data_IF_638184894006
#
_entry.id   IF_638184894006
#
_cell.length_a   1.000
_cell.length_b   1.000
_cell.length_c   1.000
_cell.angle_alpha   90.00
_cell.angle_beta   90.00
_cell.angle_gamma   90.00
#
_symmetry.space_group_name_H-M   'P 1'
#
loop_
_entity.id
_entity.type
_entity.pdbx_description
1 polymer ?
#
# COMPACT_ATOMS: atom_id res chain seq x y z
N UNK A 1 -2.47 -6.22 -15.46
CA UNK A 1 -1.97 -7.18 -14.04
C UNK A 1 -1.00 -8.41 -14.17
N UNK A 2 -0.81 -8.24 -13.93
CA UNK A 2 0.78 -9.00 -13.40
C UNK A 2 0.47 -10.38 -13.66
N UNK A 3 1.07 -11.35 -14.56
CA UNK A 3 0.80 -12.62 -14.70
C UNK A 3 0.30 -13.80 -13.59
N UNK A 4 1.07 -13.93 -12.64
CA UNK A 4 1.43 -14.43 -11.50
C UNK A 4 0.15 -14.53 -10.48
N UNK A 5 -0.36 -13.00 -10.51
CA UNK A 5 -1.59 -13.10 -9.74
C UNK A 5 -3.17 -13.59 -9.97
N UNK A 6 -2.80 -13.68 -11.30
CA UNK A 6 -3.95 -14.40 -12.57
C UNK A 6 -4.04 -16.10 -11.97
N UNK A 7 -2.64 -16.53 -11.79
CA UNK A 7 -2.43 -18.15 -11.08
C UNK A 7 -2.53 -18.24 -9.63
N UNK A 8 -3.01 -17.27 -8.97
CA UNK A 8 -2.77 -17.64 -7.58
C UNK A 8 -4.48 -17.93 -7.47
N UNK A 9 -4.73 -19.24 -6.78
CA UNK A 9 -6.28 -19.61 -6.60
C UNK A 9 -6.40 -19.87 -5.08
N UNK A 10 -7.39 -20.39 -4.70
CA UNK A 10 -7.44 -21.01 -2.92
C UNK A 10 -7.39 -19.41 -2.30
N UNK A 11 -7.84 -18.34 -2.06
CA UNK A 11 -7.51 -17.34 -0.98
C UNK A 11 -8.33 -17.86 0.13
N UNK A 12 -7.65 -18.30 1.41
CA UNK A 12 -8.85 -18.12 2.29
C UNK A 12 -8.40 -17.17 3.44
N UNK A 13 -9.28 -16.60 4.01
CA UNK A 13 -8.86 -15.64 5.35
C UNK A 13 -8.75 -16.04 6.18
N UNK A 14 -8.24 -16.39 7.31
CA UNK A 14 -7.95 -16.70 8.50
C UNK A 14 -8.19 -15.72 9.38
N UNK A 15 -9.47 -16.34 10.60
CA UNK A 15 -9.83 -15.60 11.53
C UNK A 15 -10.46 -14.46 11.36
N UNK A 16 -11.14 -14.18 12.44
CA UNK A 16 -11.94 -13.08 11.92
C UNK A 16 -11.20 -11.36 11.49
N UNK A 17 -11.77 -11.26 10.22
CA UNK A 17 -11.19 -9.95 9.27
C UNK A 17 -11.63 -8.51 10.60
N UNK A 18 -10.32 -8.23 10.78
CA UNK A 18 -10.41 -7.05 11.98
C UNK A 18 -10.47 -5.54 10.95
N UNK A 19 -11.85 -4.81 11.40
CA UNK A 19 -12.20 -3.65 10.52
C UNK A 19 -10.93 -2.49 11.81
N UNK A 20 -9.68 -2.13 10.53
CA UNK A 20 -8.84 -1.24 11.16
C UNK A 20 -9.34 0.00 10.44
N UNK A 21 -9.53 1.20 11.40
CA UNK A 21 -9.89 2.61 11.00
C UNK A 21 -10.96 2.94 10.54
N UNK A 22 -11.28 4.43 10.58
CA UNK A 22 -12.45 4.77 9.44
C UNK A 22 -12.91 4.97 8.55
N UNK A 23 -11.69 4.47 7.61
CA UNK A 23 -11.52 3.92 5.74
C UNK A 23 -12.34 2.70 5.79
N UNK A 24 -13.03 2.24 6.76
CA UNK A 24 -13.73 0.93 6.39
C UNK A 24 -12.60 -0.34 5.74
N UNK A 25 -11.48 -0.11 6.34
CA UNK A 25 -10.15 -1.86 5.58
C UNK A 25 -10.52 -3.13 6.66
N UNK A 26 -11.11 -3.99 5.91
CA UNK A 26 -10.66 -5.22 6.34
C UNK A 26 -9.63 -6.17 6.40
N UNK A 27 -8.62 -6.06 7.03
CA UNK A 27 -7.64 -6.64 7.23
C UNK A 27 -7.41 -8.29 7.88
N UNK A 28 -6.81 -9.26 7.06
CA UNK A 28 -6.86 -10.73 7.89
C UNK A 28 -5.77 -11.07 7.65
N UNK A 29 -5.18 -12.36 7.98
CA UNK A 29 -4.30 -13.38 7.27
C UNK A 29 -4.88 -13.89 6.32
N UNK A 30 -3.72 -14.32 5.58
CA UNK A 30 -4.66 -15.76 3.86
C UNK A 30 -3.79 -16.58 4.15
N UNK A 31 -4.42 -17.79 3.57
CA UNK A 31 -3.22 -18.92 2.39
C UNK A 31 -3.90 -18.98 1.18
N UNK A 32 -3.11 -19.35 0.55
CA UNK A 32 -3.36 -19.37 -0.93
C UNK A 32 -2.89 -20.49 -1.48
N UNK A 33 -3.04 -20.94 -2.84
CA UNK A 33 -2.66 -21.15 -3.61
C UNK A 33 -1.78 -21.08 -4.84
N UNK A 34 -0.10 -21.69 -5.08
CA UNK A 34 0.42 -21.13 -6.44
C UNK A 34 1.20 -22.53 -6.69
N UNK A 35 0.81 -22.80 -7.50
CA UNK A 35 1.27 -24.12 -8.35
C UNK A 35 1.61 -25.14 -7.81
N UNK A 36 0.66 -25.67 -6.78
CA UNK A 36 0.38 -26.52 -5.89
C UNK A 36 1.11 -26.50 -4.92
N UNK A 37 1.87 -25.12 -4.41
CA UNK A 37 1.98 -25.16 -2.89
C UNK A 37 0.79 -24.51 -2.44
N UNK A 38 0.69 -24.54 -0.85
CA UNK A 38 0.45 -23.65 -0.23
C UNK A 38 0.75 -22.79 0.52
N UNK A 39 0.63 -21.31 0.45
CA UNK A 39 1.07 -20.40 1.15
C UNK A 39 0.49 -19.35 2.22
N UNK A 40 1.33 -19.18 3.16
CA UNK A 40 0.08 -18.49 4.26
C UNK A 40 0.98 -16.88 4.07
N UNK A 41 0.83 -15.67 3.98
CA UNK A 41 0.92 -14.21 4.37
C UNK A 41 -0.13 -13.41 5.76
N UNK A 42 1.21 -12.65 5.88
CA UNK A 42 0.03 -12.01 7.04
C UNK A 42 -0.22 -10.48 6.10
N UNK A 43 -0.19 -9.36 6.69
CA UNK A 43 -0.76 -8.15 6.29
C UNK A 43 0.48 -7.00 6.52
N UNK A 44 1.42 -7.56 7.28
CA UNK A 44 3.30 -7.11 7.70
C UNK A 44 4.05 -7.69 6.98
N UNK A 45 3.50 -8.21 6.19
CA UNK A 45 4.70 -9.07 4.91
C UNK A 45 5.35 -10.15 5.61
N UNK A 46 4.45 -10.61 6.52
CA UNK A 46 5.44 -12.19 7.19
C UNK A 46 4.96 -13.67 5.63
N UNK A 47 5.63 -14.55 4.95
CA UNK A 47 5.04 -15.16 3.82
C UNK A 47 5.89 -16.14 4.35
N UNK A 48 4.98 -17.57 4.29
CA UNK A 48 5.43 -18.83 4.51
C UNK A 48 5.17 -19.58 3.41
N UNK A 49 6.19 -21.31 3.29
CA UNK A 49 5.80 -21.65 1.90
C UNK A 49 5.37 -22.79 3.22
N UNK A 50 4.07 -23.29 2.96
CA UNK A 50 3.39 -23.80 4.58
C UNK A 50 3.67 -25.58 3.46
N UNK A 51 4.11 -25.75 2.19
CA UNK A 51 4.25 -27.04 2.20
C UNK A 51 5.68 -27.38 1.92
N UNK A 52 6.76 -26.42 1.69
CA UNK A 52 8.27 -27.10 2.30
C UNK A 52 8.51 -26.49 3.55
N UNK A 53 7.32 -26.05 4.37
CA UNK A 53 7.61 -25.12 5.97
C UNK A 53 8.78 -24.28 6.07
N UNK A 54 8.82 -23.48 4.31
CA UNK A 54 9.76 -22.43 4.52
C UNK A 54 9.41 -20.97 4.59
N UNK A 55 10.10 -20.08 5.63
CA UNK A 55 9.74 -18.54 5.41
C UNK A 55 10.63 -17.92 4.14
N UNK A 56 9.71 -16.98 3.53
CA UNK A 56 10.32 -16.62 2.38
C UNK A 56 10.31 -15.06 2.75
N UNK A 57 11.87 -14.57 2.66
CA UNK A 57 12.12 -12.95 3.25
C UNK A 57 11.75 -12.16 1.66
N UNK A 58 11.26 -10.85 1.71
CA UNK A 58 11.06 -9.99 0.83
C UNK A 58 12.63 -9.66 0.38
N UNK A 59 13.07 -9.81 -0.76
CA UNK A 59 14.12 -9.21 -1.43
C UNK A 59 14.13 -8.20 -2.11
N UNK A 60 14.92 -7.32 -2.60
CA UNK A 60 14.76 -5.61 -3.48
C UNK A 60 14.99 -6.08 -5.05
N UNK A 61 14.17 -5.65 -5.61
CA UNK A 61 14.20 -5.82 -7.29
C UNK A 61 15.76 -5.54 -7.72
N UNK A 62 16.35 -6.38 -8.68
CA UNK A 62 17.71 -6.61 -8.99
C UNK A 62 17.73 -5.02 -10.19
N UNK A 63 16.74 -4.92 -10.78
CA UNK A 63 17.12 -3.59 -11.78
C UNK A 63 16.71 -2.22 -11.44
N UNK A 64 15.88 -2.04 -10.42
CA UNK A 64 15.89 -0.97 -10.08
C UNK A 64 15.53 -0.56 -8.89
N UNK A 65 15.80 -1.23 -7.92
CA UNK A 65 16.20 -1.45 -6.34
C UNK A 65 14.66 -0.51 -5.79
N UNK A 66 13.15 -0.25 -6.23
CA UNK A 66 12.99 0.45 -5.85
C UNK A 66 11.50 -0.21 -4.92
N UNK A 67 11.43 -0.99 -5.60
CA UNK A 67 10.60 -2.44 -4.85
C UNK A 67 10.82 -3.49 -4.31
N UNK A 68 10.36 -3.71 -3.04
CA UNK A 68 10.63 -5.33 -2.76
C UNK A 68 10.22 -6.20 -3.68
N UNK A 69 10.03 -7.59 -3.37
CA UNK A 69 9.90 -8.78 -4.32
C UNK A 69 9.71 -9.89 -3.21
N UNK A 70 8.93 -10.33 -3.32
CA UNK A 70 8.91 -12.31 -2.89
C UNK A 70 9.24 -13.00 -4.00
N UNK A 71 9.70 -13.95 -4.16
CA UNK A 71 9.93 -14.78 -5.15
C UNK A 71 8.67 -16.45 -4.66
N UNK A 72 8.29 -16.60 -5.50
CA UNK A 72 7.33 -17.77 -5.51
C UNK A 72 7.90 -18.88 -6.35
N UNK A 73 8.29 -19.96 -6.29
CA UNK A 73 8.38 -21.08 -7.06
C UNK A 73 9.66 -20.23 -7.84
N UNK A 74 10.11 -19.60 -7.51
CA UNK A 74 11.21 -19.04 -8.51
C UNK A 74 11.02 -17.39 -9.67
N UNK A 75 9.82 -17.34 -8.89
CA UNK A 75 8.94 -16.52 -9.75
C UNK A 75 8.93 -15.24 -9.04
N UNK A 76 9.34 -13.83 -9.62
CA UNK A 76 8.78 -12.98 -8.65
C UNK A 76 8.04 -12.32 -8.59
N UNK A 77 7.57 -11.91 -7.66
CA UNK A 77 6.07 -10.82 -7.65
C UNK A 77 6.37 -9.61 -6.66
N UNK A 78 5.76 -8.67 -6.89
CA UNK A 78 5.96 -7.61 -6.08
C UNK A 78 5.71 -7.15 -4.85
N UNK A 79 5.77 -7.35 -3.70
CA UNK A 79 5.81 -7.20 -2.06
C UNK A 79 4.03 -6.67 -1.64
N UNK A 80 4.36 -5.62 -2.26
CA UNK A 80 3.13 -4.81 -2.20
C UNK A 80 2.17 -5.47 -2.88
N UNK A 81 2.02 -5.86 -3.80
CA UNK A 81 0.75 -6.92 -4.24
C UNK A 81 0.37 -8.10 -3.60
N UNK A 82 1.22 -8.87 -3.53
CA UNK A 82 1.29 -10.18 -2.56
C UNK A 82 0.21 -9.46 -1.08
N UNK A 83 0.88 -8.59 -0.52
CA UNK A 83 0.26 -8.18 1.13
C UNK A 83 -0.81 -7.87 0.51
N UNK A 84 -1.52 -7.37 -0.52
CA UNK A 84 -3.11 -6.96 -0.80
C UNK A 84 -3.65 -8.02 -0.70
N UNK A 85 -3.64 -9.04 -0.62
CA UNK A 85 -4.22 -10.37 -0.48
C UNK A 85 -4.91 -10.58 1.04
N UNK A 86 -4.60 -10.34 2.10
CA UNK A 86 -4.87 -9.78 3.26
C UNK A 86 -5.83 -8.76 3.62
N UNK A 87 -6.39 -8.31 2.03
CA UNK A 87 -7.00 -7.05 2.61
C UNK A 87 -8.17 -6.93 1.46
N UNK A 88 -9.33 -6.47 2.40
CA UNK A 88 -10.80 -6.50 1.30
C UNK A 88 -11.26 -5.02 1.59
N UNK A 89 -11.97 -5.19 0.29
CA UNK A 89 -12.28 -3.74 -0.58
C UNK A 89 -13.54 -3.71 -0.63
N UNK A 90 -13.76 -2.50 -0.45
CA UNK A 90 -15.38 -2.25 -0.15
C UNK A 90 -15.45 -2.02 -1.92
N UNK A 91 -17.07 -2.51 -2.21
CA UNK A 91 -17.39 -2.65 -4.06
C UNK A 91 -18.95 -2.77 -3.75
N UNK A 92 -19.61 -1.62 -3.70
CA UNK A 92 -20.77 -1.31 -3.22
C UNK A 92 -20.97 -1.33 -1.81
N UNK A 93 -22.01 -2.01 -1.50
CA UNK A 93 -22.75 -2.51 -0.17
C UNK A 93 -21.65 -4.12 0.44
N UNK A 94 -20.86 -4.57 -0.66
CA UNK A 94 -20.17 -5.75 -0.27
C UNK A 94 -18.61 -5.78 0.10
N UNK A 95 -17.72 -6.28 0.39
CA UNK A 95 -16.58 -6.25 0.60
C UNK A 95 -16.05 -7.56 0.00
N UNK A 96 -15.00 -7.19 -1.23
CA UNK A 96 -14.28 -8.41 -1.86
C UNK A 96 -12.82 -8.07 -1.98
N UNK A 97 -12.24 -9.48 -2.09
CA UNK A 97 -10.86 -9.51 -1.72
C UNK A 97 -10.20 -9.27 -2.84
N UNK A 98 -9.05 -8.48 -2.77
CA UNK A 98 -7.80 -7.61 -3.99
C UNK A 98 -8.03 -8.64 -5.26
N UNK A 99 -7.43 -9.49 -5.61
CA UNK A 99 -8.11 -10.14 -6.79
C UNK A 99 -9.13 -9.95 -7.81
N UNK A 100 -10.52 -10.17 -6.97
CA UNK A 100 -11.84 -9.70 -7.71
C UNK A 100 -11.92 -8.15 -7.56
N UNK A 101 -11.41 -7.20 -7.19
CA UNK A 101 -11.42 -5.58 -6.89
C UNK A 101 -10.60 -5.58 -8.07
N UNK A 102 -9.38 -5.50 -8.31
CA UNK A 102 -8.52 -5.44 -9.72
C UNK A 102 -9.10 -5.94 -10.87
N UNK A 103 -10.37 -6.85 -11.06
CA UNK A 103 -10.85 -7.13 -11.62
C UNK A 103 -11.59 -6.27 -12.24
N UNK A 104 -12.28 -6.19 -11.37
CA UNK A 104 -13.64 -5.09 -11.48
C UNK A 104 -13.21 -3.57 -11.88
N UNK A 105 -11.59 -3.01 -11.25
CA UNK A 105 -11.03 -2.05 -11.22
C UNK A 105 -9.26 -1.81 -11.90
N UNK A 106 -9.62 -2.56 -13.07
CA UNK A 106 -8.44 -2.02 -13.47
C UNK A 106 -7.13 -1.06 -13.77
N UNK A 107 -8.30 -0.07 -13.87
CA UNK A 107 -7.15 1.48 -13.74
C UNK A 107 -6.47 1.67 -12.59
N UNK A 108 -6.99 0.89 -11.32
CA UNK A 108 -6.43 1.30 -10.00
C UNK A 108 -4.90 0.65 -10.06
N UNK A 109 -4.09 1.73 -9.10
CA UNK A 109 -2.59 1.04 -9.16
C UNK A 109 -2.75 1.28 -7.06
N UNK A 110 -1.40 0.44 -7.14
CA UNK A 110 -0.87 0.53 -5.51
C UNK A 110 -0.07 1.47 -5.00
N UNK A 111 -0.65 2.45 -4.84
CA UNK A 111 0.08 3.78 -3.90
C UNK A 111 0.52 3.37 -2.77
N UNK A 112 2.20 4.24 -2.47
CA UNK A 112 2.51 3.88 -0.77
C UNK A 112 2.20 5.12 0.07
N UNK A 113 1.71 4.77 1.27
CA UNK A 113 1.10 6.28 1.81
C UNK A 113 2.28 6.70 2.43
N UNK A 114 3.33 5.31 2.70
CA UNK A 114 4.28 6.14 3.42
C UNK A 114 5.51 5.74 2.84
N UNK A 115 6.13 6.83 2.15
CA UNK A 115 7.22 6.90 1.21
C UNK A 115 8.19 8.17 1.71
N UNK A 116 9.46 7.78 1.48
CA UNK A 116 11.22 8.31 1.60
C UNK A 116 11.12 9.30 0.19
N UNK A 117 11.64 10.64 0.25
CA UNK A 117 11.68 11.14 -0.64
C UNK A 117 13.80 11.35 -0.89
N UNK A 118 13.85 11.00 -2.04
CA UNK A 118 15.19 10.63 -2.46
C UNK A 118 15.69 11.38 -3.50
N UNK A 119 16.61 12.68 -3.02
CA UNK A 119 17.56 13.41 -4.33
C UNK A 119 18.28 12.38 -5.17
N UNK A 120 17.88 12.29 -6.60
CA UNK A 120 18.92 11.95 -7.57
C UNK A 120 18.88 12.50 -8.76
N UNK A 121 19.79 13.14 -9.30
CA UNK A 121 20.41 14.10 -10.65
C UNK A 121 19.13 15.78 -10.27
N UNK A 122 19.47 15.85 -9.31
CA UNK A 122 18.72 17.14 -8.62
C UNK A 122 17.08 17.33 -8.51
N UNK A 123 16.41 16.17 -8.61
CA UNK A 123 15.20 15.61 -8.14
C UNK A 123 15.08 14.76 -7.21
N UNK A 124 13.97 15.02 -6.44
CA UNK A 124 13.44 14.09 -5.73
C UNK A 124 12.19 13.09 -5.96
N UNK A 125 12.40 12.02 -5.44
CA UNK A 125 12.09 10.95 -6.13
C UNK A 125 11.14 10.59 -4.84
N UNK A 126 10.32 9.73 -4.86
CA UNK A 126 9.20 8.92 -3.78
C UNK A 126 9.52 8.18 -4.04
N UNK A 127 9.78 7.25 -2.92
CA UNK A 127 9.92 5.59 -2.70
C UNK A 127 9.19 5.04 -1.58
N UNK A 128 8.93 3.95 -1.47
CA UNK A 128 8.34 3.44 -0.50
C UNK A 128 9.60 3.17 0.98
N UNK A 129 8.85 3.75 2.32
CA UNK A 129 9.71 3.65 2.95
C UNK A 129 10.16 2.35 2.99
N UNK A 130 11.08 2.02 4.04
CA UNK A 130 11.85 0.34 3.81
C UNK A 130 11.09 -0.65 4.76
N UNK A 131 10.14 -0.09 5.98
CA UNK A 131 9.82 -0.99 7.07
C UNK A 131 8.16 -1.36 6.83
N UNK A 132 7.41 -0.09 5.88
CA UNK A 132 5.99 -0.27 5.36
C UNK A 132 5.42 -0.50 4.11
N UNK A 133 6.51 -0.44 3.30
CA UNK A 133 7.12 -0.77 1.86
C UNK A 133 6.11 -2.37 1.20
N UNK A 134 5.90 -3.36 2.20
CA UNK A 134 5.36 -3.99 2.11
C UNK A 134 4.25 -4.64 3.16
N UNK A 135 3.66 -3.59 3.56
CA UNK A 135 2.44 -4.13 4.82
C UNK A 135 1.30 -3.24 4.36
N UNK A 136 0.24 -4.04 4.23
CA UNK A 136 -1.03 -3.68 3.59
C UNK A 136 -1.61 -2.46 4.39
N UNK A 137 -1.25 -2.30 5.23
CA UNK A 137 -1.65 -0.92 5.91
C UNK A 137 -1.42 0.41 5.61
N UNK A 138 -0.34 0.33 5.08
CA UNK A 138 0.41 1.66 4.39
C UNK A 138 0.43 1.41 2.61
N UNK A 139 -0.60 0.81 2.20
CA UNK A 139 -0.95 0.33 0.85
C UNK A 139 -2.30 1.14 0.46
N UNK A 140 -2.83 1.82 -0.61
CA UNK A 140 -4.07 2.06 -1.18
C UNK A 140 -4.06 1.88 -2.44
N UNK A 141 -5.33 1.69 -3.09
CA UNK A 141 -5.90 1.26 -4.54
C UNK A 141 -6.59 2.43 -5.16
N UNK A 142 -5.23 3.77 -6.06
CA UNK A 142 -6.41 4.68 -6.27
C UNK A 142 -6.01 4.99 -7.85
N UNK A 143 -6.35 5.59 -8.33
CA UNK A 143 -5.98 5.99 -9.60
C UNK A 143 -4.80 6.54 -10.60
N UNK A 144 -4.03 6.19 -11.50
CA UNK A 144 -3.38 6.52 -11.63
C UNK A 144 -2.79 8.31 -11.68
N UNK A 145 -4.01 9.19 -12.13
CA UNK A 145 -3.97 10.34 -11.77
C UNK A 145 -3.85 10.86 -10.25
N UNK A 146 -4.78 10.23 -9.32
CA UNK A 146 -4.49 10.09 -7.97
C UNK A 146 -2.91 9.82 -7.17
N UNK A 147 -2.61 8.88 -8.20
CA UNK A 147 -0.98 8.47 -7.39
C UNK A 147 0.05 9.48 -7.89
N UNK A 148 -0.42 10.25 -9.16
CA UNK A 148 0.28 11.21 -9.24
C UNK A 148 0.30 12.17 -8.73
N UNK A 149 -0.68 12.67 -8.51
CA UNK A 149 -0.95 14.23 -7.36
C UNK A 149 -0.34 13.65 -5.95
N UNK A 150 -0.78 12.61 -5.37
CA UNK A 150 -0.46 12.27 -4.08
C UNK A 150 1.29 12.46 -4.15
N UNK A 151 2.28 11.95 -5.19
CA UNK A 151 3.84 12.08 -4.94
C UNK A 151 3.76 13.54 -5.84
N UNK A 152 3.56 14.09 -6.33
CA UNK A 152 3.64 15.55 -6.38
C UNK A 152 3.58 16.03 -5.20
N UNK A 153 2.56 16.30 -4.51
CA UNK A 153 1.87 16.61 -3.26
C UNK A 153 3.02 16.65 -2.12
N UNK A 154 3.84 14.93 -1.66
CA UNK A 154 4.52 14.54 -1.49
C UNK A 154 5.83 15.50 -1.05
N UNK A 155 6.12 15.58 -2.81
CA UNK A 155 7.45 16.21 -3.09
C UNK A 155 7.67 17.38 -2.83
N UNK A 156 6.40 18.35 -3.21
CA UNK A 156 6.19 19.88 -2.85
C UNK A 156 5.79 20.19 -1.62
N UNK A 157 5.76 19.32 -0.44
CA UNK A 157 5.89 19.75 0.88
C UNK A 157 6.92 18.57 1.56
N UNK A 158 7.85 18.18 0.96
CA UNK A 158 8.50 17.76 2.01
C UNK A 158 8.26 16.96 3.38
N UNK A 159 7.10 15.87 2.77
CA UNK A 159 6.54 15.20 3.65
C UNK A 159 7.35 14.01 3.99
N UNK A 160 8.75 13.33 4.49
CA UNK A 160 9.34 12.48 4.11
C UNK A 160 8.79 11.28 5.36
N UNK A 161 8.89 10.44 5.12
CA UNK A 161 7.90 9.15 5.87
C UNK A 161 6.94 9.89 7.13
N UNK A 162 6.36 10.30 6.19
CA UNK A 162 5.38 10.56 6.86
C UNK A 162 3.71 9.85 6.41
N UNK A 163 3.02 9.20 7.20
CA UNK A 163 2.31 8.26 6.78
C UNK A 163 0.60 9.28 6.24
N UNK A 164 0.39 9.23 4.54
CA UNK A 164 -0.23 10.13 4.24
C UNK A 164 -1.14 9.24 3.22
N UNK A 165 -2.65 9.18 2.93
CA UNK A 165 -3.31 8.45 2.53
C UNK A 165 -3.21 9.88 1.05
N UNK A 166 -3.83 9.39 0.13
CA UNK A 166 -4.46 10.36 -0.81
C UNK A 166 -5.41 10.94 -0.98
N UNK A 167 -6.36 10.66 0.00
CA UNK A 167 -7.73 11.35 0.23
C UNK A 167 -7.16 13.12 1.27
N UNK A 168 -6.27 11.99 2.28
CA UNK A 168 -5.01 13.27 3.09
C UNK A 168 -4.87 14.06 2.57
N UNK A 169 -4.04 13.97 1.37
CA UNK A 169 -3.18 14.80 0.68
C UNK A 169 -4.11 15.73 -0.13
N UNK A 170 -5.19 15.37 -0.16
CA UNK A 170 -6.24 16.40 -1.04
C UNK A 170 -6.47 17.59 0.12
N UNK A 171 -7.07 17.09 1.15
CA UNK A 171 -7.27 18.06 2.73
C UNK A 171 -6.45 18.72 2.80
N UNK A 172 -4.86 18.18 3.02
CA UNK A 172 -3.80 19.04 3.64
C UNK A 172 -3.61 20.04 2.60
N UNK A 173 -3.69 19.85 1.05
CA UNK A 173 -3.26 20.53 0.09
C UNK A 173 -4.45 21.99 0.27
N UNK A 174 -5.68 21.67 0.41
CA UNK A 174 -6.42 22.65 0.96
C UNK A 174 -6.29 23.39 1.56
N UNK A 175 -6.42 22.67 3.20
CA UNK A 175 -5.50 23.42 4.51
C UNK A 175 -4.46 24.11 4.27
N UNK A 176 -3.29 23.91 3.62
CA UNK A 176 -2.38 24.66 3.28
C UNK A 176 -2.58 25.86 2.76
N UNK A 177 -3.29 25.67 1.39
CA UNK A 177 -3.75 27.06 0.80
C UNK A 177 -4.32 27.99 1.53
N UNK A 178 -5.47 27.59 2.42
CA UNK A 178 -6.57 28.03 2.46
C UNK A 178 -6.23 29.01 4.37
N UNK A 179 -5.43 28.30 5.14
CA UNK A 179 -5.11 28.81 5.92
C UNK A 179 -3.37 29.31 6.25
N UNK A 180 -3.30 30.04 5.36
CA UNK A 180 -1.60 30.20 4.94
C UNK A 180 -0.87 29.47 5.90
N UNK A 181 -1.09 28.02 6.16
CA UNK A 181 -0.13 27.25 7.03
C UNK A 181 1.24 27.17 7.02
N UNK A 182 2.39 27.26 7.49
CA UNK A 182 3.53 27.08 6.80
C UNK A 182 4.08 26.01 6.74
N UNK A 183 4.40 25.47 5.73
CA UNK A 183 4.67 23.49 4.96
C UNK A 183 5.93 23.28 5.87
N UNK A 184 6.61 24.20 5.93
CA UNK A 184 7.95 23.78 6.43
C UNK A 184 8.49 23.82 7.68
N UNK A 185 6.89 24.10 8.37
CA UNK A 185 7.10 24.66 10.09
C UNK A 185 5.76 22.92 10.68
N UNK A 186 6.76 22.26 11.46
CA UNK A 186 6.16 21.09 11.94
C UNK A 186 4.80 21.17 12.97
N UNK A 187 5.07 22.37 13.30
CA UNK A 187 3.37 22.97 14.30
C UNK A 187 2.37 22.97 13.25
N UNK A 188 2.75 23.24 12.48
CA UNK A 188 1.74 23.76 11.44
C UNK A 188 1.27 22.60 10.95
N UNK A 189 2.31 21.70 10.24
CA UNK A 189 1.65 20.11 9.79
C UNK A 189 1.16 19.35 10.59
N UNK A 190 1.67 19.28 12.02
CA UNK A 190 0.54 18.40 13.19
C UNK A 190 -0.60 19.31 13.09
N UNK A 191 -1.13 20.53 13.30
CA UNK A 191 -1.97 21.12 13.02
C UNK A 191 -3.13 20.92 11.61
N UNK A 192 -2.57 21.22 10.82
CA UNK A 192 -3.01 20.61 9.49
C UNK A 192 -3.48 19.29 9.42
N UNK A 193 -2.69 18.64 9.71
CA UNK A 193 -3.08 16.98 9.86
C UNK A 193 -4.38 16.48 10.88
N UNK A 194 -4.05 17.22 12.32
CA UNK A 194 -5.42 17.28 12.92
C UNK A 194 -6.64 17.19 12.02
N UNK A 195 -6.69 18.94 11.86
CA UNK A 195 -8.06 19.69 10.92
C UNK A 195 -8.06 18.13 10.34
N UNK A 196 -7.11 17.86 8.85
CA UNK A 196 -7.84 17.05 7.98
C UNK A 196 -7.73 15.60 8.48
N UNK A 197 -7.79 15.32 9.99
CA UNK A 197 -8.28 13.71 10.19
C UNK A 197 -9.84 14.11 10.74
N UNK A 198 -9.73 15.24 11.49
CA UNK A 198 -11.31 15.53 11.66
C UNK A 198 -12.51 15.65 10.19
N UNK A 199 -11.78 16.51 9.22
CA UNK A 199 -12.46 16.36 8.25
C UNK A 199 -12.89 14.89 7.54
N UNK A 200 -12.06 14.18 7.57
CA UNK A 200 -12.43 12.61 6.57
C UNK A 200 -12.93 11.75 7.69
N UNK A 201 -13.18 12.21 8.57
CA UNK A 201 -14.14 11.04 9.57
C UNK A 201 -15.87 11.63 9.14
#
# INVERSE_FOLDING_TARGET
>A
MNKLLNEITNVNYLGNLVETDKDSKLYSEVTFMYRNHLYYISYDGSLVDLTDEKSIKPSKAMKNGTYWQYYLQGQPIAAHKLVLLCKKFKAGDAYIGYLTYMKLHPEKVVNHTNVDLILKDNKYYCKPFKNTAYNAKYLELISVGENIFHGNFIRKWFLNGINITYKMSVELENLFLNLELDPTNLKDIKKARTLATYKIQ
#
